data_IF_460972604272
#
_entry.id   IF_460972604272
#
_cell.length_a   1.000
_cell.length_b   1.000
_cell.length_c   1.000
_cell.angle_alpha   90.00
_cell.angle_beta   90.00
_cell.angle_gamma   90.00
#
_symmetry.space_group_name_H-M   'P 1'
#
loop_
_entity.id
_entity.type
_entity.pdbx_description
1 polymer ?
#
# COMPACT_ATOMS: atom_id res chain seq x y z
N UNK A 1 7.36 -11.33 -14.34
CA UNK A 1 7.60 -12.40 -15.14
C UNK A 1 7.45 -12.44 -16.51
N UNK A 2 7.46 -13.83 -17.38
CA UNK A 2 7.77 -13.75 -18.74
C UNK A 2 6.63 -14.72 -18.71
N UNK A 3 5.90 -13.25 -20.28
CA UNK A 3 4.97 -14.18 -20.72
C UNK A 3 5.50 -15.52 -21.58
N UNK A 4 5.36 -16.76 -22.17
CA UNK A 4 6.10 -17.76 -22.27
C UNK A 4 5.30 -17.63 -23.76
N UNK A 5 6.42 -17.21 -25.28
CA UNK A 5 6.02 -17.12 -26.36
C UNK A 5 4.89 -17.56 -27.27
N UNK A 6 3.84 -18.53 -26.92
CA UNK A 6 2.73 -19.42 -27.30
C UNK A 6 1.88 -18.40 -26.64
N UNK A 7 2.07 -18.10 -25.83
CA UNK A 7 0.88 -16.97 -24.83
C UNK A 7 1.02 -15.29 -24.97
N UNK A 8 2.09 -14.62 -25.83
CA UNK A 8 1.96 -13.62 -25.83
C UNK A 8 0.38 -12.74 -27.22
N UNK A 9 0.15 -13.53 -27.96
CA UNK A 9 -1.34 -13.46 -28.36
C UNK A 9 -2.53 -13.48 -27.03
N UNK A 10 -2.56 -14.01 -26.03
CA UNK A 10 -3.85 -14.19 -25.09
C UNK A 10 -3.68 -13.08 -24.14
N UNK A 11 -2.20 -12.67 -23.63
CA UNK A 11 -2.33 -12.15 -22.38
C UNK A 11 -0.96 -11.27 -22.82
N UNK A 12 -1.50 -9.64 -22.22
CA UNK A 12 -0.32 -8.38 -22.89
C UNK A 12 0.77 -8.22 -21.19
N UNK A 13 0.08 -9.15 -20.58
CA UNK A 13 0.86 -8.50 -18.75
C UNK A 13 0.79 -10.02 -18.26
N UNK A 14 1.68 -10.35 -17.02
CA UNK A 14 1.86 -10.87 -16.13
C UNK A 14 2.11 -10.48 -14.99
N UNK A 15 1.39 -11.66 -14.06
CA UNK A 15 1.87 -10.67 -12.47
C UNK A 15 2.44 -11.69 -11.97
N UNK A 16 3.85 -11.73 -11.09
CA UNK A 16 4.16 -12.34 -10.36
C UNK A 16 3.69 -12.39 -8.78
N UNK A 17 3.79 -13.48 -7.88
CA UNK A 17 3.95 -13.59 -6.41
C UNK A 17 4.15 -12.32 -6.16
N UNK A 18 3.94 -12.21 -4.94
CA UNK A 18 5.09 -10.71 -4.02
C UNK A 18 6.03 -11.40 -3.83
N UNK A 19 7.13 -10.91 -3.57
CA UNK A 19 8.50 -11.09 -3.13
C UNK A 19 9.12 -9.67 -2.71
N UNK A 20 9.87 -9.63 -1.25
CA UNK A 20 10.46 -8.51 -0.90
C UNK A 20 11.52 -7.80 -2.01
N UNK A 21 11.86 -8.99 -2.82
CA UNK A 21 12.98 -8.43 -3.71
C UNK A 21 12.10 -7.57 -5.33
N UNK A 22 11.13 -8.21 -5.06
CA UNK A 22 10.65 -7.60 -6.72
C UNK A 22 9.31 -6.66 -6.07
N UNK A 23 9.12 -6.56 -4.77
CA UNK A 23 8.31 -5.54 -4.45
C UNK A 23 8.71 -3.67 -5.02
N UNK A 24 7.41 -2.90 -5.60
CA UNK A 24 7.70 -1.83 -6.23
C UNK A 24 7.89 -0.92 -5.16
N UNK A 25 8.83 -0.12 -5.56
CA UNK A 25 9.52 0.89 -4.34
C UNK A 25 9.35 2.35 -4.81
N UNK A 26 8.94 2.73 -6.21
CA UNK A 26 8.72 3.88 -7.05
C UNK A 26 8.19 4.71 -6.13
N UNK A 27 8.14 5.94 -6.39
CA UNK A 27 7.33 6.90 -6.30
C UNK A 27 6.25 7.38 -8.03
N UNK A 28 5.13 7.76 -7.39
CA UNK A 28 4.31 7.81 -8.26
C UNK A 28 3.47 9.54 -8.31
N UNK A 29 2.56 10.06 -9.18
CA UNK A 29 1.98 11.00 -9.12
C UNK A 29 0.42 10.81 -9.62
N UNK A 30 -0.51 10.43 -8.61
CA UNK A 30 -1.97 10.34 -8.72
C UNK A 30 -2.54 9.21 -9.45
N UNK A 31 -1.11 8.41 -10.43
CA UNK A 31 -1.76 6.98 -10.92
C UNK A 31 -0.40 5.96 -11.17
N UNK A 32 -0.71 4.86 -11.18
CA UNK A 32 0.22 3.89 -11.18
C UNK A 32 1.05 3.45 -12.15
N UNK A 33 0.53 4.62 -13.54
CA UNK A 33 1.20 4.73 -15.01
C UNK A 33 2.29 4.72 -14.98
N UNK A 34 3.34 5.69 -14.53
CA UNK A 34 4.27 6.65 -14.98
C UNK A 34 4.97 6.67 -13.08
N UNK A 35 6.12 6.37 -12.87
CA UNK A 35 6.80 6.63 -11.77
C UNK A 35 7.94 7.70 -11.89
N UNK A 36 7.70 8.76 -10.92
CA UNK A 36 8.61 10.00 -10.70
C UNK A 36 9.94 9.98 -11.19
N UNK A 37 10.76 10.45 -11.47
CA UNK A 37 11.94 10.71 -11.60
C UNK A 37 12.38 11.11 -9.62
N UNK A 38 13.19 10.71 -9.07
CA UNK A 38 13.87 10.71 -7.65
C UNK A 38 14.03 11.84 -7.32
N UNK A 39 14.07 13.27 -8.00
CA UNK A 39 14.59 14.84 -7.86
C UNK A 39 13.22 15.71 -7.92
N UNK A 40 11.86 14.92 -7.91
CA UNK A 40 11.05 16.22 -8.44
C UNK A 40 10.14 16.22 -7.05
N UNK A 41 10.41 16.04 -5.77
CA UNK A 41 9.28 16.35 -4.43
C UNK A 41 9.94 16.48 -3.55
N UNK A 42 10.75 17.44 -3.28
CA UNK A 42 11.28 17.72 -1.80
C UNK A 42 9.78 17.88 -0.44
N UNK A 43 8.68 18.14 -1.07
CA UNK A 43 7.23 17.99 -0.18
C UNK A 43 7.53 17.15 0.87
N UNK A 44 7.46 17.81 2.26
CA UNK A 44 7.35 16.51 3.13
C UNK A 44 5.91 16.02 3.86
N UNK A 45 5.01 16.23 3.06
CA UNK A 45 3.48 15.55 3.01
C UNK A 45 4.25 14.13 2.39
N UNK A 46 3.32 12.78 3.20
CA UNK A 46 3.13 11.90 3.26
C UNK A 46 2.23 11.95 2.18
N UNK A 47 2.35 11.54 0.77
CA UNK A 47 1.48 10.90 -0.33
C UNK A 47 1.19 10.23 -0.74
N UNK A 48 0.16 9.25 -0.74
CA UNK A 48 -0.58 7.85 -0.52
C UNK A 48 0.54 7.59 -1.98
N UNK A 49 0.54 8.01 -3.00
CA UNK A 49 1.52 8.00 -4.27
C UNK A 49 3.00 7.48 -3.83
N UNK A 50 3.61 7.56 -2.49
CA UNK A 50 5.17 7.95 -2.25
C UNK A 50 5.12 6.43 -1.76
N UNK A 51 6.03 5.92 -1.82
CA UNK A 51 6.50 4.87 -1.09
C UNK A 51 7.38 5.06 0.32
N UNK A 52 6.62 4.78 1.21
CA UNK A 52 7.35 4.92 2.62
C UNK A 52 7.78 3.45 3.23
N UNK A 53 9.21 3.47 2.96
CA UNK A 53 9.77 2.63 3.95
C UNK A 53 9.72 2.46 5.03
N UNK A 54 9.46 1.40 5.73
CA UNK A 54 9.10 1.34 7.36
C UNK A 54 10.26 1.78 8.25
N UNK A 55 10.63 1.97 8.79
CA UNK A 55 11.45 2.51 10.18
C UNK A 55 11.71 1.29 10.79
N UNK A 56 13.06 0.88 11.45
CA UNK A 56 13.05 0.14 12.21
C UNK A 56 12.56 -0.02 13.34
N UNK A 57 11.90 0.99 13.98
CA UNK A 57 11.13 0.88 14.92
C UNK A 57 9.67 0.35 14.26
N UNK A 58 9.46 0.14 13.30
CA UNK A 58 7.95 0.10 12.82
C UNK A 58 7.16 -1.70 12.90
N UNK A 59 8.49 -2.50 13.28
CA UNK A 59 8.12 -3.32 13.45
C UNK A 59 8.79 -4.50 12.72
N UNK A 60 8.17 -5.75 12.89
CA UNK A 60 8.51 -6.84 11.41
C UNK A 60 7.83 -6.82 10.84
N UNK A 61 8.42 -8.08 9.13
CA UNK A 61 7.33 -8.42 8.41
C UNK A 61 6.14 -9.11 8.95
N UNK A 62 5.10 -8.52 8.26
CA UNK A 62 3.78 -9.59 8.37
C UNK A 62 3.61 -11.08 7.90
N UNK A 63 3.75 -11.83 8.24
CA UNK A 63 3.57 -13.83 7.77
C UNK A 63 2.16 -13.35 7.18
N UNK A 64 1.80 -13.12 6.25
CA UNK A 64 0.05 -12.93 5.56
C UNK A 64 -0.01 -14.99 4.72
N UNK A 65 -0.89 -15.22 4.40
CA UNK A 65 -1.49 -16.50 4.13
C UNK A 65 -0.52 -16.74 2.27
N UNK A 66 -0.73 -15.45 1.51
CA UNK A 66 -0.08 -15.23 0.40
C UNK A 66 1.33 -15.11 0.26
N UNK A 67 2.00 -14.61 1.42
CA UNK A 67 2.87 -14.07 1.61
C UNK A 67 3.99 -13.70 2.48
N UNK A 68 5.31 -13.36 2.68
CA UNK A 68 5.53 -12.14 3.77
C UNK A 68 5.81 -10.63 3.51
N UNK A 69 5.03 -10.12 4.06
CA UNK A 69 5.48 -8.66 3.73
C UNK A 69 5.96 -7.42 4.42
N UNK A 70 7.38 -7.36 3.88
CA UNK A 70 7.70 -6.50 4.68
C UNK A 70 6.88 -5.09 4.94
N UNK A 71 7.82 -4.27 5.98
CA UNK A 71 7.76 -2.89 6.80
C UNK A 71 7.30 -2.02 5.52
N UNK A 72 6.44 -1.63 5.16
CA UNK A 72 6.58 -0.14 4.28
C UNK A 72 5.44 -0.18 3.47
N UNK A 73 5.20 0.74 2.36
CA UNK A 73 4.35 0.68 1.07
C UNK A 73 3.58 1.90 0.99
N UNK A 74 2.81 2.18 -0.02
CA UNK A 74 1.61 3.56 -0.07
C UNK A 74 1.20 3.86 0.98
N UNK A 75 0.90 5.03 1.85
CA UNK A 75 0.29 4.75 3.11
C UNK A 75 -0.86 6.12 2.72
N UNK A 76 -2.35 5.94 2.72
CA UNK A 76 -3.14 6.80 2.98
C UNK A 76 -4.08 7.07 4.42
N UNK A 77 -3.27 7.79 4.65
CA UNK A 77 -3.71 8.19 6.11
C UNK A 77 -5.07 8.79 6.15
N UNK A 78 -6.35 8.31 6.88
CA UNK A 78 -7.62 8.62 6.79
C UNK A 78 -7.99 9.41 7.80
N UNK A 79 -9.09 10.35 7.51
CA UNK A 79 -9.55 11.54 8.73
C UNK A 79 -9.98 10.95 9.87
N UNK A 80 -10.07 12.22 10.56
CA UNK A 80 -10.47 11.80 12.43
C UNK A 80 -12.10 11.94 12.21
N UNK A 81 -12.69 12.51 10.96
CA UNK A 81 -14.23 11.92 10.84
C UNK A 81 -14.26 11.40 9.89
N UNK A 82 -15.83 10.98 9.85
CA UNK A 82 -16.26 9.64 9.42
C UNK A 82 -16.46 9.94 7.78
N UNK A 83 -17.10 11.76 7.81
CA UNK A 83 -17.04 12.09 5.84
C UNK A 83 -15.57 12.04 5.53
N UNK A 84 -15.06 12.67 6.16
CA UNK A 84 -13.51 13.44 5.54
C UNK A 84 -12.74 12.02 4.91
N UNK A 85 -13.08 10.69 6.20
CA UNK A 85 -12.54 9.02 5.46
C UNK A 85 -12.94 8.79 4.38
N UNK A 86 -14.61 9.30 4.37
CA UNK A 86 -15.11 8.37 3.14
C UNK A 86 -14.69 9.49 1.91
N UNK A 87 -14.48 10.66 2.14
CA UNK A 87 -14.02 11.74 1.28
C UNK A 87 -12.29 11.07 -0.01
N UNK A 88 -11.57 11.03 1.33
CA UNK A 88 -10.10 10.21 1.56
C UNK A 88 -10.23 8.95 0.40
N UNK A 89 -11.54 7.85 0.52
CA UNK A 89 -11.88 6.51 0.54
C UNK A 89 -12.27 6.85 -0.67
N UNK A 90 -12.92 7.14 -1.17
CA UNK A 90 -13.70 7.98 -2.85
C UNK A 90 -12.59 8.36 -3.33
N UNK A 91 -11.79 9.44 -3.48
CA UNK A 91 -10.79 9.79 -3.80
C UNK A 91 -9.61 8.78 -4.31
N UNK A 92 -9.56 8.33 -3.28
CA UNK A 92 -8.75 6.50 -3.77
C UNK A 92 -8.89 6.09 -4.97
N UNK A 93 -10.18 5.25 -4.56
CA UNK A 93 -11.29 4.33 -5.21
C UNK A 93 -10.95 5.04 -6.96
N UNK A 94 -11.50 6.26 -6.83
CA UNK A 94 -11.55 6.90 -8.27
C UNK A 94 -10.44 7.04 -9.49
N UNK A 95 -9.18 6.68 -8.57
CA UNK A 95 -8.03 6.73 -8.80
C UNK A 95 -7.29 5.60 -9.11
N UNK A 96 -8.29 4.34 -9.23
CA UNK A 96 -7.60 3.02 -8.61
C UNK A 96 -6.70 2.80 -7.94
N UNK A 97 -6.60 3.35 -7.14
CA UNK A 97 -5.61 3.27 -5.73
C UNK A 97 -5.03 1.56 -5.70
N UNK A 98 -6.08 1.15 -5.43
CA UNK A 98 -6.22 -0.73 -5.41
C UNK A 98 -6.15 -1.38 -6.69
N UNK A 99 -5.36 -1.72 -7.25
CA UNK A 99 -5.23 -2.38 -8.60
C UNK A 99 -5.06 -4.08 -8.78
N UNK A 100 -4.84 -4.50 -9.87
CA UNK A 100 -4.56 -5.87 -10.05
C UNK A 100 -3.07 -5.92 -9.75
N UNK A 101 -1.89 -5.42 -9.06
CA UNK A 101 -0.89 -5.75 -8.81
C UNK A 101 -0.62 -5.11 -7.07
N UNK A 102 -1.85 -4.68 -6.18
CA UNK A 102 -1.81 -4.85 -4.86
C UNK A 102 -1.85 -6.23 -4.51
N UNK A 103 -0.80 -6.39 -3.79
CA UNK A 103 -0.61 -7.78 -2.96
C UNK A 103 -1.29 -8.09 -2.07
N UNK A 104 -1.32 -7.29 -0.79
CA UNK A 104 -1.99 -6.97 0.47
C UNK A 104 -2.35 -5.49 0.70
N UNK A 105 -3.31 -5.09 1.75
CA UNK A 105 -3.92 -4.03 2.14
C UNK A 105 -3.81 -4.00 3.54
N UNK A 106 -3.44 -3.20 4.09
CA UNK A 106 -3.34 -3.51 5.78
C UNK A 106 -4.31 -2.28 6.09
N UNK A 107 -4.84 -2.50 7.38
CA UNK A 107 -5.31 -1.25 8.28
C UNK A 107 -5.42 -0.99 9.33
N UNK A 108 -4.89 -0.27 9.73
CA UNK A 108 -3.84 -0.28 10.85
C UNK A 108 -4.75 0.42 11.73
N UNK A 109 -5.11 0.80 13.05
CA UNK A 109 -6.11 1.83 14.10
C UNK A 109 -5.54 0.95 15.49
N UNK A 110 -5.26 2.20 16.21
CA UNK A 110 -4.81 2.13 17.62
C UNK A 110 -6.31 2.85 18.31
N UNK A 111 -6.84 2.30 19.27
CA UNK A 111 -7.87 2.66 19.89
C UNK A 111 -7.55 2.42 21.18
N UNK A 112 -7.83 3.42 22.11
CA UNK A 112 -8.10 4.03 23.50
C UNK A 112 -9.16 3.76 24.14
N UNK A 113 -9.22 2.68 25.78
CA UNK A 113 -10.35 3.13 26.55
C UNK A 113 -9.83 4.03 27.64
N UNK A 114 -10.37 5.31 27.91
CA UNK A 114 -9.48 5.48 29.32
C UNK A 114 -10.50 4.76 30.61
N UNK A 115 -11.41 4.27 30.56
CA UNK A 115 -12.08 3.47 31.56
C UNK A 115 -11.39 2.45 32.15
N UNK A 116 -10.77 1.90 31.64
CA UNK A 116 -10.00 0.47 31.66
C UNK A 116 -8.17 0.89 31.36
N UNK A 117 -8.13 2.10 30.95
CA UNK A 117 -6.91 2.18 30.97
C UNK A 117 -5.73 1.25 29.90
N UNK A 118 -6.59 1.53 28.80
CA UNK A 118 -6.39 0.14 27.67
C UNK A 118 -6.05 0.65 26.50
N UNK A 119 -5.15 -0.10 25.75
CA UNK A 119 -5.03 0.53 23.98
C UNK A 119 -5.36 -0.73 23.30
N UNK A 120 -6.34 -0.81 22.51
CA UNK A 120 -6.34 -2.27 21.08
C UNK A 120 -5.67 -1.12 20.18
N UNK A 121 -4.83 -2.39 19.68
CA UNK A 121 -4.23 -2.41 18.36
C UNK A 121 -4.90 -3.25 17.66
N UNK A 122 -5.14 -2.60 16.36
CA UNK A 122 -5.93 -3.49 15.47
C UNK A 122 -5.50 -3.26 14.37
N UNK A 123 -5.27 -4.80 13.71
CA UNK A 123 -4.78 -4.81 12.30
C UNK A 123 -5.46 -5.94 11.62
N UNK A 124 -6.14 -4.96 10.44
CA UNK A 124 -6.71 -5.91 9.57
C UNK A 124 -5.83 -5.73 8.07
N UNK A 125 -6.07 -7.45 7.43
CA UNK A 125 -5.44 -7.43 6.30
C UNK A 125 -6.19 -8.20 5.49
N UNK A 126 -6.08 -7.75 3.87
CA UNK A 126 -6.71 -8.63 2.93
C UNK A 126 -5.74 -8.99 1.39
N UNK A 127 -5.59 -10.24 0.94
CA UNK A 127 -5.02 -10.68 0.21
C UNK A 127 -5.56 -10.96 -0.94
#
# INVERSE_FOLDING_TARGET
CTIPDTMENVSASCLDGYSVLNADTSNYNGSWDAAIEPNYDNSTAQSPWHFTYGNVTDGFAYIGKHGTYATGGYVATLNWTFDGSVEISTSLQSKNWLDKKTRAVFIEMTLYNPHANLFSVVVMVTE
#
